data_IF_946889279956
#
_entry.id   IF_946889279956
#
_cell.length_a   1.000
_cell.length_b   1.000
_cell.length_c   1.000
_cell.angle_alpha   90.00
_cell.angle_beta   90.00
_cell.angle_gamma   90.00
#
_symmetry.space_group_name_H-M   'P 1'
#
loop_
_entity.id
_entity.type
_entity.pdbx_description
1 polymer ?
#
# COMPACT_ATOMS: atom_id res chain seq x y z
N UNK A 1 -14.48 -70.15 8.11
CA UNK A 1 -14.63 -68.95 7.89
C UNK A 1 -13.34 -68.24 7.92
N UNK A 2 -11.97 -69.39 6.98
CA UNK A 2 -11.10 -69.07 7.15
C UNK A 2 -10.03 -67.91 6.20
N UNK A 3 -9.97 -66.42 6.71
CA UNK A 3 -9.39 -65.55 6.22
C UNK A 3 -8.10 -65.15 6.31
N UNK A 4 -6.81 -65.53 5.42
CA UNK A 4 -5.91 -65.70 5.49
C UNK A 4 -5.27 -63.83 6.23
N UNK A 5 -4.50 -64.24 7.45
CA UNK A 5 -4.48 -62.35 7.86
C UNK A 5 -4.11 -61.64 6.82
N UNK A 6 -3.35 -62.25 5.71
CA UNK A 6 -2.79 -61.95 4.32
C UNK A 6 -3.87 -60.70 3.90
N UNK A 7 -5.29 -61.15 3.15
CA UNK A 7 -5.92 -60.17 2.75
C UNK A 7 -6.33 -59.27 2.93
N UNK A 8 -6.40 -58.99 4.34
CA UNK A 8 -6.24 -57.73 5.64
C UNK A 8 -5.52 -56.43 5.08
N UNK A 9 -4.02 -57.11 5.12
CA UNK A 9 -3.27 -55.62 4.57
C UNK A 9 -2.75 -55.47 3.32
N UNK A 10 -3.42 -56.28 2.15
CA UNK A 10 -3.79 -55.48 0.78
C UNK A 10 -4.39 -54.45 0.91
N UNK A 11 -5.49 -54.80 1.64
CA UNK A 11 -6.83 -53.98 1.29
C UNK A 11 -6.56 -52.57 2.40
N UNK A 12 -5.37 -52.57 3.41
CA UNK A 12 -4.95 -51.37 3.66
C UNK A 12 -4.35 -50.10 2.82
N UNK A 13 -3.21 -51.39 2.11
CA UNK A 13 -2.34 -50.51 1.09
C UNK A 13 -2.99 -50.02 0.11
N UNK A 14 -4.18 -50.40 -0.30
CA UNK A 14 -5.20 -49.83 -1.52
C UNK A 14 -5.86 -48.84 -1.20
N UNK A 15 -6.49 -48.84 -0.11
CA UNK A 15 -6.76 -47.61 0.68
C UNK A 15 -6.39 -46.62 0.77
N UNK A 16 -5.29 -46.33 1.10
CA UNK A 16 -3.75 -45.54 1.18
C UNK A 16 -3.90 -44.87 0.06
N UNK A 17 -3.45 -45.54 -1.26
CA UNK A 17 -3.14 -44.71 -2.36
C UNK A 17 -4.46 -44.13 -3.06
N UNK A 18 -5.65 -44.47 -2.52
CA UNK A 18 -6.98 -43.44 -2.90
C UNK A 18 -7.81 -42.81 -2.29
N UNK A 19 -7.25 -42.13 -1.10
CA UNK A 19 -7.13 -40.22 -0.91
C UNK A 19 -6.27 -39.34 -1.70
N UNK A 20 -7.06 -39.26 -2.88
CA UNK A 20 -6.68 -38.26 -4.10
C UNK A 20 -7.33 -36.88 -3.42
N UNK A 21 -6.20 -36.25 -2.72
CA UNK A 21 -7.07 -34.81 -2.24
C UNK A 21 -7.14 -34.42 -3.09
N UNK A 22 -8.35 -34.34 -3.35
CA UNK A 22 -8.72 -33.06 -4.33
C UNK A 22 -8.72 -31.73 -4.07
N UNK A 23 -7.35 -30.85 -5.14
CA UNK A 23 -6.95 -29.93 -4.70
C UNK A 23 -8.07 -29.01 -4.52
N UNK A 24 -8.15 -28.25 -3.48
CA UNK A 24 -9.12 -27.01 -3.23
C UNK A 24 -8.63 -26.08 -4.86
N UNK A 25 -9.72 -25.80 -5.80
CA UNK A 25 -9.75 -24.89 -6.60
C UNK A 25 -9.35 -23.50 -6.19
N UNK A 26 -9.52 -23.23 -4.81
CA UNK A 26 -9.27 -21.78 -4.59
C UNK A 26 -7.94 -21.68 -3.75
N UNK A 27 -7.09 -22.59 -4.15
CA UNK A 27 -5.84 -22.76 -3.17
C UNK A 27 -4.90 -23.37 -3.97
N UNK A 28 -3.82 -22.02 -4.58
CA UNK A 28 -2.58 -22.57 -5.21
C UNK A 28 -1.17 -22.66 -5.07
N UNK A 29 -1.14 -23.78 -4.56
CA UNK A 29 0.42 -24.21 -3.94
C UNK A 29 1.74 -24.14 -5.17
N UNK A 30 2.49 -23.06 -4.42
CA UNK A 30 4.11 -23.15 -5.10
C UNK A 30 4.78 -23.67 -4.28
N UNK A 31 5.86 -24.89 -4.75
CA UNK A 31 6.73 -24.97 -4.25
C UNK A 31 8.08 -24.11 -4.75
N UNK A 32 8.73 -23.36 -3.83
CA UNK A 32 9.83 -22.98 -4.00
C UNK A 32 11.68 -23.07 -3.10
N UNK A 33 12.20 -23.74 -3.97
CA UNK A 33 13.49 -23.87 -3.27
C UNK A 33 14.32 -22.38 -3.01
N UNK A 34 14.95 -22.56 -1.69
CA UNK A 34 15.78 -21.62 -1.34
C UNK A 34 17.53 -22.36 -0.80
N UNK A 35 18.50 -22.25 -1.35
CA UNK A 35 19.27 -22.81 -0.51
C UNK A 35 19.32 -24.38 -0.76
N UNK A 36 18.92 -24.57 0.91
CA UNK A 36 18.93 -26.40 0.67
C UNK A 36 17.36 -26.90 0.89
N UNK A 37 16.42 -25.50 1.51
CA UNK A 37 14.83 -26.39 1.98
C UNK A 37 14.29 -25.71 0.75
N UNK A 38 13.09 -26.85 0.79
CA UNK A 38 11.91 -26.65 -0.01
C UNK A 38 10.83 -26.25 0.83
N UNK A 39 9.86 -25.55 0.52
CA UNK A 39 8.93 -24.71 0.58
C UNK A 39 7.57 -24.69 -0.05
N UNK A 40 6.67 -24.96 0.26
CA UNK A 40 5.46 -25.05 -0.38
C UNK A 40 4.44 -23.88 0.35
N UNK A 41 4.33 -23.33 -0.48
CA UNK A 41 3.26 -21.71 0.13
C UNK A 41 2.28 -21.87 -0.89
N UNK A 42 0.79 -21.76 -0.20
CA UNK A 42 -0.67 -22.03 -0.38
C UNK A 42 -1.03 -20.53 -0.79
N UNK A 43 -1.21 -19.83 -1.66
CA UNK A 43 -1.96 -18.88 -2.43
C UNK A 43 -3.26 -19.24 -2.31
N UNK A 44 -3.89 -18.32 -1.68
CA UNK A 44 -5.43 -17.87 -2.05
C UNK A 44 -6.29 -17.16 -2.89
N UNK A 45 -5.38 -15.99 -2.96
CA UNK A 45 -5.85 -14.74 -3.53
C UNK A 45 -5.23 -14.59 -4.60
N UNK A 46 -5.42 -13.24 -6.11
CA UNK A 46 -4.80 -13.10 -6.75
C UNK A 46 -5.21 -11.52 -6.37
N UNK A 47 -3.90 -10.54 -6.56
CA UNK A 47 -2.80 -10.65 -7.32
C UNK A 47 -1.78 -11.71 -6.03
N UNK A 48 -1.26 -12.61 -6.66
CA UNK A 48 -0.14 -13.34 -5.99
C UNK A 48 0.72 -13.08 -5.79
N UNK A 49 1.48 -11.27 -5.70
CA UNK A 49 2.41 -10.93 -5.68
C UNK A 49 3.98 -11.09 -5.45
N UNK A 50 4.05 -11.76 -6.62
CA UNK A 50 5.35 -12.26 -7.30
C UNK A 50 6.14 -11.45 -8.61
N UNK A 51 6.82 -11.13 -9.05
CA UNK A 51 7.81 -11.18 -10.13
C UNK A 51 8.95 -12.10 -10.70
N UNK A 52 8.86 -12.59 -11.61
CA UNK A 52 9.83 -13.99 -12.05
C UNK A 52 10.97 -13.40 -13.25
N UNK A 53 11.82 -14.13 -12.99
CA UNK A 53 12.97 -13.54 -13.74
C UNK A 53 12.77 -14.85 -15.17
N UNK A 54 13.17 -13.69 -16.14
CA UNK A 54 13.01 -14.50 -17.42
C UNK A 54 14.66 -15.65 -17.79
N UNK A 55 15.25 -16.26 -16.83
CA UNK A 55 16.54 -16.88 -16.84
C UNK A 55 15.76 -17.93 -16.24
N UNK A 56 16.03 -19.20 -16.76
CA UNK A 56 16.24 -20.54 -16.73
C UNK A 56 17.41 -20.98 -15.38
N UNK A 57 17.08 -21.37 -14.00
CA UNK A 57 15.74 -21.84 -13.17
C UNK A 57 15.55 -20.51 -13.28
N UNK A 58 13.86 -20.57 -13.28
CA UNK A 58 12.78 -19.48 -12.84
C UNK A 58 13.25 -19.20 -11.51
N UNK A 59 13.64 -18.02 -10.99
CA UNK A 59 13.87 -16.79 -9.91
C UNK A 59 12.42 -16.42 -9.63
N UNK A 60 12.75 -15.84 -8.34
CA UNK A 60 11.55 -14.71 -7.85
C UNK A 60 12.49 -13.19 -8.04
N UNK A 61 12.09 -12.09 -8.48
CA UNK A 61 12.93 -10.68 -8.84
C UNK A 61 12.52 -10.04 -7.79
N UNK A 62 10.98 -10.40 -7.61
CA UNK A 62 10.07 -9.09 -6.87
C UNK A 62 9.34 -9.67 -5.98
N UNK A 63 9.52 -9.36 -4.79
CA UNK A 63 7.56 -10.29 -3.92
C UNK A 63 7.60 -8.86 -3.52
N UNK A 64 5.90 -8.94 -3.29
CA UNK A 64 4.77 -8.12 -2.37
C UNK A 64 3.96 -8.55 -2.34
N UNK A 65 2.52 -8.11 -2.22
CA UNK A 65 1.63 -8.75 -1.70
C UNK A 65 1.49 -9.77 -0.72
N UNK A 66 0.57 -10.97 -1.00
CA UNK A 66 0.38 -11.98 -0.47
C UNK A 66 2.02 -12.43 -0.45
N UNK A 67 2.51 -12.92 -1.37
CA UNK A 67 3.66 -13.52 -1.02
C UNK A 67 4.83 -12.72 -0.28
N UNK A 68 4.91 -11.66 -0.03
CA UNK A 68 5.48 -10.68 0.82
C UNK A 68 5.08 -11.07 2.55
N UNK A 69 3.99 -11.36 2.64
CA UNK A 69 2.57 -12.02 3.86
C UNK A 69 3.13 -13.14 4.33
N UNK A 70 2.95 -14.05 3.01
CA UNK A 70 3.68 -15.42 3.15
C UNK A 70 5.15 -15.96 3.34
N UNK A 71 6.30 -15.02 3.42
CA UNK A 71 7.51 -15.13 3.82
C UNK A 71 8.31 -15.38 2.50
N UNK A 72 8.15 -15.41 1.01
CA UNK A 72 8.37 -15.73 0.06
C UNK A 72 9.45 -14.46 -0.11
N UNK A 73 10.86 -14.49 -0.75
CA UNK A 73 11.77 -14.02 -0.52
C UNK A 73 12.60 -13.85 -2.24
N UNK A 74 13.01 -12.55 -1.98
CA UNK A 74 13.62 -12.60 -3.92
C UNK A 74 15.18 -13.95 -3.78
N UNK A 75 15.00 -14.31 -4.82
CA UNK A 75 16.58 -15.26 -5.15
C UNK A 75 16.00 -16.60 -4.86
N UNK A 76 14.35 -16.89 -4.61
CA UNK A 76 14.05 -18.48 -4.38
C UNK A 76 13.56 -18.86 -6.04
N UNK A 77 13.85 -19.87 -6.19
CA UNK A 77 13.43 -20.91 -7.04
C UNK A 77 11.82 -21.43 -7.15
N UNK A 78 11.50 -21.21 -8.32
CA UNK A 78 9.94 -21.98 -8.64
C UNK A 78 9.84 -23.72 -8.98
N UNK A 79 10.11 -24.44 -7.86
CA UNK A 79 10.01 -25.56 -8.33
C UNK A 79 8.67 -26.90 -8.50
N UNK A 80 7.93 -26.15 -8.35
CA UNK A 80 6.50 -26.70 -8.61
C UNK A 80 5.05 -25.49 -8.43
N UNK A 81 4.31 -25.53 -9.44
CA UNK A 81 3.10 -24.65 -9.41
C UNK A 81 1.41 -25.57 -9.80
N UNK A 82 0.97 -25.59 -8.70
CA UNK A 82 -0.25 -26.25 -9.01
C UNK A 82 0.04 -27.94 -9.03
N UNK A 83 1.09 -28.26 -8.49
CA UNK A 83 1.69 -29.71 -8.34
C UNK A 83 2.44 -30.32 -9.30
N UNK A 84 2.44 -29.35 -10.58
CA UNK A 84 3.40 -29.74 -11.88
C UNK A 84 4.83 -29.23 -11.35
N UNK A 85 5.41 -30.26 -11.06
CA UNK A 85 6.82 -30.18 -11.27
C UNK A 85 7.50 -29.40 -12.56
N UNK A 86 8.08 -28.20 -12.31
CA UNK A 86 8.44 -27.02 -13.43
C UNK A 86 10.07 -27.28 -13.49
N UNK A 87 10.69 -27.70 -12.43
CA UNK A 87 12.44 -27.87 -12.36
C UNK A 87 13.11 -28.96 -13.03
N UNK A 88 12.10 -30.07 -13.03
CA UNK A 88 12.59 -31.47 -13.61
C UNK A 88 12.21 -30.94 -15.25
N UNK A 89 11.25 -30.43 -15.67
CA UNK A 89 10.42 -30.56 -16.61
C UNK A 89 11.14 -30.06 -18.49
N UNK A 90 12.30 -29.92 -18.31
CA UNK A 90 13.13 -28.76 -19.27
C UNK A 90 11.90 -27.80 -19.63
N UNK A 91 11.09 -26.99 -19.60
CA UNK A 91 10.20 -26.28 -19.66
C UNK A 91 10.83 -24.88 -19.62
N UNK A 92 10.62 -24.65 -21.14
CA UNK A 92 10.90 -22.96 -21.44
C UNK A 92 9.95 -22.14 -20.22
N UNK A 93 10.75 -20.59 -19.88
CA UNK A 93 10.10 -19.80 -18.84
C UNK A 93 8.64 -19.53 -19.26
N UNK A 94 7.87 -19.29 -20.34
CA UNK A 94 6.87 -19.16 -20.97
C UNK A 94 5.84 -19.83 -20.39
N UNK A 95 6.32 -21.12 -20.22
CA UNK A 95 5.16 -22.54 -19.97
C UNK A 95 5.03 -22.02 -18.66
N UNK A 96 6.40 -22.39 -17.81
CA UNK A 96 6.12 -21.76 -16.31
C UNK A 96 5.37 -20.68 -16.33
N UNK A 97 5.30 -19.14 -16.97
CA UNK A 97 4.66 -18.52 -16.50
C UNK A 97 2.87 -18.08 -16.76
N UNK A 98 2.77 -19.33 -17.86
CA UNK A 98 1.43 -19.69 -18.51
C UNK A 98 0.74 -20.61 -17.49
N UNK A 99 1.39 -21.61 -16.94
CA UNK A 99 0.59 -21.99 -15.84
C UNK A 99 0.45 -21.54 -14.42
N UNK A 100 1.33 -20.64 -13.87
CA UNK A 100 1.24 -19.87 -13.02
C UNK A 100 0.04 -18.71 -13.38
N UNK A 101 0.15 -18.48 -14.40
CA UNK A 101 -1.04 -17.41 -14.88
C UNK A 101 -2.31 -18.25 -14.83
N UNK A 102 -2.55 -19.43 -15.27
CA UNK A 102 -3.77 -19.92 -15.45
C UNK A 102 -4.01 -20.20 -14.08
N UNK A 103 -3.09 -20.83 -13.32
CA UNK A 103 -3.65 -21.35 -11.85
C UNK A 103 -4.04 -20.34 -11.07
N UNK A 104 -3.60 -18.57 -10.90
CA UNK A 104 -3.83 -17.62 -10.51
C UNK A 104 -4.90 -17.15 -10.93
N UNK A 105 -5.32 -17.42 -12.06
CA UNK A 105 -6.70 -16.66 -12.62
C UNK A 105 -7.88 -17.59 -11.77
N UNK A 106 -8.11 -18.96 -10.72
CA UNK A 106 -8.88 -19.30 -10.76
C UNK A 106 -9.02 -19.14 -9.16
N UNK A 107 -8.04 -18.24 -8.42
CA UNK A 107 -8.53 -18.20 -7.15
C UNK A 107 -9.13 -16.59 -7.88
N UNK A 108 -9.75 -16.54 -6.22
CA UNK A 108 -10.61 -15.19 -6.02
C UNK A 108 -9.99 -13.90 -5.85
N UNK A 109 -9.83 -13.12 -6.79
CA UNK A 109 -9.58 -11.44 -7.11
C UNK A 109 -9.67 -10.80 -5.81
N UNK A 110 -8.60 -10.51 -5.03
CA UNK A 110 -8.75 -9.91 -4.00
C UNK A 110 -9.20 -8.24 -4.44
N UNK A 111 -10.33 -7.65 -3.99
CA UNK A 111 -11.37 -6.62 -4.07
C UNK A 111 -10.82 -5.77 -2.73
N UNK A 112 -9.88 -6.42 -2.12
CA UNK A 112 -8.90 -5.38 -1.50
C UNK A 112 -8.32 -4.01 -2.42
N UNK A 113 -8.82 -2.54 -2.28
CA UNK A 113 -8.37 -1.61 -2.81
C UNK A 113 -6.48 -1.65 -2.56
N UNK A 114 -5.64 -1.06 -3.52
CA UNK A 114 -4.41 -1.15 -3.51
C UNK A 114 -4.37 -0.12 -2.46
N UNK A 115 -3.20 -1.30 -1.53
CA UNK A 115 -2.83 0.00 -0.49
C UNK A 115 -1.17 -0.51 -0.15
N UNK A 116 -0.53 0.12 0.62
CA UNK A 116 0.96 -0.07 1.13
C UNK A 116 0.88 1.08 2.26
N UNK A 117 1.63 0.01 3.09
CA UNK A 117 2.37 0.51 5.01
C UNK A 117 3.68 1.86 4.87
N UNK A 118 3.42 2.48 6.04
CA UNK A 118 4.62 3.23 6.04
C UNK A 118 4.95 3.29 7.50
N UNK A 119 5.97 3.36 7.87
CA UNK A 119 6.57 3.02 9.10
C UNK A 119 7.17 4.43 9.55
N UNK A 120 6.51 4.91 11.07
CA UNK A 120 6.63 5.62 11.12
C UNK A 120 6.79 5.98 12.31
N UNK A 121 7.92 7.20 13.09
CA UNK A 121 8.57 7.19 14.63
C UNK A 121 8.13 8.39 14.98
N UNK A 122 7.30 8.17 16.21
CA UNK A 122 6.39 9.41 16.69
C UNK A 122 7.30 10.03 17.84
N UNK A 123 6.86 10.77 17.96
CA UNK A 123 7.61 12.06 19.15
C UNK A 123 8.90 11.19 19.98
N UNK A 124 7.83 10.16 20.71
CA UNK A 124 8.56 9.20 22.10
C UNK A 124 9.37 8.29 21.31
N UNK A 125 9.78 8.30 20.44
CA UNK A 125 10.56 7.15 19.36
C UNK A 125 9.80 6.22 19.41
N UNK A 126 8.27 5.77 19.56
CA UNK A 126 7.55 4.38 19.16
C UNK A 126 7.40 4.29 17.45
N UNK A 127 7.69 3.28 17.45
CA UNK A 127 7.21 2.86 15.57
C UNK A 127 5.55 2.47 15.42
N UNK A 128 5.04 3.25 14.70
CA UNK A 128 3.89 3.33 14.27
C UNK A 128 3.84 2.37 12.91
N UNK A 129 3.06 1.50 12.50
CA UNK A 129 2.49 0.92 10.98
C UNK A 129 1.39 1.47 10.54
N UNK A 130 1.04 1.97 9.82
CA UNK A 130 0.41 2.84 9.30
C UNK A 130 -0.35 2.63 7.89
N UNK A 131 -1.38 1.94 7.34
CA UNK A 131 -1.68 1.60 5.68
C UNK A 131 -2.59 2.77 5.06
N UNK A 132 -1.59 2.88 4.23
CA UNK A 132 -2.37 3.97 3.34
C UNK A 132 -3.35 3.44 1.64
N UNK A 133 -4.67 3.77 2.20
CA UNK A 133 -5.34 3.03 0.96
C UNK A 133 -5.90 4.46 -0.45
N UNK A 134 -5.40 5.79 0.01
CA UNK A 134 -5.88 6.54 -0.55
C UNK A 134 -4.87 7.20 -1.58
N UNK A 135 -5.08 7.96 -2.44
CA UNK A 135 -4.26 9.27 -2.87
C UNK A 135 -5.39 10.58 -2.97
N UNK A 136 -4.76 11.52 -2.51
CA UNK A 136 -3.44 11.82 -1.64
C UNK A 136 -3.46 11.12 -0.59
N UNK A 137 -2.11 10.69 -0.03
CA UNK A 137 -2.11 10.25 1.41
C UNK A 137 -2.03 11.14 2.43
N UNK A 138 -2.81 12.80 1.93
CA UNK A 138 -2.92 13.43 3.28
C UNK A 138 -1.05 14.05 3.98
N UNK A 139 -0.03 13.26 3.40
CA UNK A 139 1.07 13.43 4.22
C UNK A 139 2.03 14.68 3.53
N UNK A 140 1.86 15.44 4.41
CA UNK A 140 3.23 16.75 3.81
C UNK A 140 4.47 16.88 4.42
N UNK A 141 5.44 16.54 3.83
CA UNK A 141 7.24 16.12 4.29
C UNK A 141 8.11 17.27 3.93
N UNK A 142 8.96 18.22 5.22
CA UNK A 142 9.84 18.56 5.19
C UNK A 142 10.82 18.43 4.27
N UNK A 143 10.67 19.28 2.85
CA UNK A 143 11.65 19.18 1.54
C UNK A 143 13.04 19.06 1.90
N UNK A 144 13.71 19.05 3.68
CA UNK A 144 14.91 19.82 3.61
C UNK A 144 16.44 19.10 3.65
N UNK A 145 15.96 17.98 4.43
CA UNK A 145 16.90 16.90 4.32
C UNK A 145 16.53 15.38 5.04
N UNK A 146 16.88 14.49 5.46
CA UNK A 146 16.97 13.14 5.78
C UNK A 146 17.23 13.17 7.06
N UNK A 147 16.52 12.92 8.11
CA UNK A 147 15.48 11.86 7.84
C UNK A 147 13.91 12.75 7.80
N UNK A 148 12.99 11.62 6.84
CA UNK A 148 12.45 12.30 6.43
C UNK A 148 10.73 13.07 7.54
N UNK A 149 10.57 14.16 8.10
CA UNK A 149 9.75 14.16 9.12
C UNK A 149 8.17 14.97 8.24
N UNK A 150 7.34 14.60 8.89
CA UNK A 150 6.14 15.00 8.61
C UNK A 150 6.17 16.63 8.91
N UNK A 151 5.98 17.51 8.33
CA UNK A 151 5.73 18.88 8.31
C UNK A 151 4.16 19.24 8.00
N UNK A 152 2.96 18.89 7.63
CA UNK A 152 2.06 18.89 7.60
C UNK A 152 1.29 17.34 7.29
N UNK A 153 -0.08 17.50 7.98
CA UNK A 153 -1.04 16.49 7.65
C UNK A 153 -2.10 16.77 7.61
N UNK A 154 -3.15 16.30 6.23
CA UNK A 154 -4.39 16.20 5.98
C UNK A 154 -5.42 15.51 6.95
N UNK A 155 -6.86 15.70 6.26
CA UNK A 155 -7.77 14.76 7.28
C UNK A 155 -7.51 13.45 6.77
N UNK A 156 -7.23 12.71 5.87
CA UNK A 156 -6.94 11.26 5.95
C UNK A 156 -5.96 11.08 6.49
N UNK A 157 -4.69 11.51 6.23
CA UNK A 157 -3.55 11.24 7.00
C UNK A 157 -4.16 11.27 9.04
N UNK A 158 -4.62 12.18 9.01
CA UNK A 158 -5.19 12.52 10.57
C UNK A 158 -5.62 11.80 10.80
N UNK A 159 -6.57 11.24 10.54
CA UNK A 159 -7.89 10.03 10.55
C UNK A 159 -7.22 8.67 10.63
N UNK A 160 -5.74 8.68 10.11
CA UNK A 160 -4.94 7.40 10.90
C UNK A 160 -4.42 7.67 11.88
N UNK A 161 -4.28 8.81 12.13
CA UNK A 161 -3.55 9.21 13.29
C UNK A 161 -2.31 9.75 13.63
N UNK A 162 -1.73 9.91 12.03
CA UNK A 162 -0.17 10.40 11.75
C UNK A 162 -0.41 11.70 12.42
N UNK A 163 0.54 12.51 13.13
CA UNK A 163 1.14 13.80 13.53
C UNK A 163 1.84 14.11 12.64
N UNK A 164 1.89 15.55 12.91
CA UNK A 164 3.36 16.24 12.45
C UNK A 164 4.30 16.20 13.40
N UNK A 165 5.62 16.51 13.19
CA UNK A 165 6.82 15.78 13.71
C UNK A 165 7.50 14.29 14.01
N UNK A 166 6.46 13.63 13.12
CA UNK A 166 7.00 11.97 12.77
C UNK A 166 7.53 11.63 11.90
N UNK A 167 8.50 11.01 12.23
CA UNK A 167 9.80 10.78 11.08
C UNK A 167 9.30 9.25 10.13
N UNK A 168 9.11 9.58 8.77
CA UNK A 168 9.43 7.71 8.43
C UNK A 168 10.51 7.31 8.17
N UNK A 169 10.38 6.07 8.95
CA UNK A 169 11.53 4.88 8.84
C UNK A 169 11.29 4.11 7.55
N UNK A 170 10.03 3.64 7.17
CA UNK A 170 10.21 2.48 6.10
C UNK A 170 8.98 3.00 5.62
N UNK A 171 8.73 2.90 3.82
CA UNK A 171 8.28 2.86 3.36
C UNK A 171 7.86 1.30 2.40
N UNK A 172 6.64 0.47 2.39
CA UNK A 172 6.30 -0.25 1.64
C UNK A 172 7.16 -1.15 2.29
N UNK A 173 7.71 -1.62 3.59
CA UNK A 173 8.81 -2.60 3.73
C UNK A 173 10.20 -2.08 3.16
N UNK A 174 10.33 -1.28 2.87
CA UNK A 174 11.74 -0.59 2.29
C UNK A 174 12.27 -0.01 3.90
N UNK A 175 13.05 -0.29 4.44
CA UNK A 175 13.66 0.72 5.31
C UNK A 175 14.61 2.01 4.62
N UNK A 176 13.95 3.36 5.03
CA UNK A 176 14.71 4.69 4.57
C UNK A 176 15.81 5.08 5.10
N UNK A 177 15.94 4.54 6.65
CA UNK A 177 16.92 5.13 7.53
C UNK A 177 18.54 4.81 7.16
N UNK A 178 18.63 4.63 6.21
CA UNK A 178 20.51 4.26 6.00
C UNK A 178 20.87 5.78 4.64
N UNK A 179 22.41 5.49 4.90
CA UNK A 179 23.16 6.31 4.83
C UNK A 179 22.86 6.64 3.18
N UNK A 180 22.41 5.65 2.49
CA UNK A 180 22.70 5.54 1.06
C UNK A 180 21.24 6.09 0.34
N UNK A 181 20.31 6.22 1.31
CA UNK A 181 18.97 6.94 0.22
C UNK A 181 18.92 8.66 0.52
N UNK A 182 19.00 8.92 -0.86
CA UNK A 182 18.92 10.17 -0.80
C UNK A 182 17.53 10.37 -0.77
N UNK A 183 17.19 12.24 -0.70
CA UNK A 183 15.58 13.02 -0.54
C UNK A 183 14.66 11.91 -2.07
N UNK A 184 15.81 12.21 -3.28
CA UNK A 184 14.84 12.48 -4.30
C UNK A 184 14.80 10.59 -4.96
N UNK A 185 15.58 9.61 -3.65
CA UNK A 185 15.07 8.05 -3.62
C UNK A 185 14.08 8.08 -3.25
N UNK A 186 13.44 8.17 -1.74
CA UNK A 186 12.64 8.33 -1.18
C UNK A 186 11.50 8.88 -1.74
N UNK A 187 11.64 9.98 -2.54
CA UNK A 187 10.18 10.61 -3.43
C UNK A 187 9.98 10.13 -4.11
N UNK A 188 10.88 9.31 -5.01
CA UNK A 188 10.47 8.31 -5.92
C UNK A 188 9.93 6.59 -5.86
N UNK A 189 10.54 6.23 -4.37
CA UNK A 189 9.31 5.35 -4.10
C UNK A 189 8.56 5.55 -3.59
N UNK A 190 7.68 6.59 -2.52
CA UNK A 190 6.70 7.33 -2.80
C UNK A 190 5.42 7.29 -3.19
N UNK A 191 5.93 8.33 -4.62
CA UNK A 191 5.46 8.12 -5.83
C UNK A 191 5.01 6.87 -6.40
N UNK A 192 6.02 5.83 -6.32
CA UNK A 192 5.43 4.30 -7.22
C UNK A 192 4.51 3.72 -6.32
N UNK A 193 4.92 3.66 -5.03
CA UNK A 193 3.32 3.46 -4.11
C UNK A 193 2.51 4.13 -4.09
N UNK A 194 2.53 5.30 -4.03
CA UNK A 194 1.06 6.34 -4.32
C UNK A 194 0.43 6.12 -5.25
N UNK A 195 0.97 6.25 -6.65
CA UNK A 195 0.53 6.23 -7.88
C UNK A 195 -0.68 5.13 -8.24
N UNK A 196 -0.91 3.48 -7.74
CA UNK A 196 -1.63 2.96 -7.62
C UNK A 196 -3.16 3.28 -6.83
N UNK A 197 -2.72 3.69 -6.04
CA UNK A 197 -4.07 4.03 -5.03
C UNK A 197 -5.11 4.62 -5.34
N UNK A 198 -6.26 4.20 -5.25
CA UNK A 198 -7.59 4.84 -5.45
C UNK A 198 -7.72 6.43 -5.34
N UNK A 199 -7.83 7.40 -6.36
CA UNK A 199 -8.01 8.46 -5.95
C UNK A 199 -9.27 9.04 -5.13
N UNK A 200 -9.07 9.37 -4.01
CA UNK A 200 -10.09 10.18 -3.32
C UNK A 200 -11.20 10.85 -4.29
N UNK A 201 -12.54 9.80 -4.42
CA UNK A 201 -13.72 11.10 -4.71
C UNK A 201 -13.67 12.37 -4.23
N UNK A 202 -13.08 13.49 -5.18
CA UNK A 202 -13.84 14.65 -4.63
C UNK A 202 -15.24 14.33 -4.25
N UNK A 203 -14.84 15.14 -3.03
CA UNK A 203 -16.58 15.16 -2.60
C UNK A 203 -17.25 16.16 -3.79
N UNK A 204 -18.05 15.93 -4.35
CA UNK A 204 -18.70 16.43 -5.35
C UNK A 204 -19.74 17.12 -3.88
N UNK A 205 -19.43 18.24 -4.07
CA UNK A 205 -19.90 19.43 -2.58
C UNK A 205 -21.25 20.05 -3.96
N UNK A 206 -22.29 19.00 -4.43
CA UNK A 206 -23.47 20.08 -4.62
C UNK A 206 -23.70 20.83 -3.58
N UNK A 207 -23.32 21.96 -3.90
CA UNK A 207 -24.01 22.81 -3.05
C UNK A 207 -25.46 22.84 -3.81
N UNK A 208 -26.15 22.52 -3.17
CA UNK A 208 -28.05 22.67 -3.08
C UNK A 208 -28.03 23.78 -2.20
N UNK A 209 -27.61 25.08 -2.81
CA UNK A 209 -28.46 26.50 -2.84
C UNK A 209 -30.11 26.10 -2.68
N UNK A 210 -30.59 25.56 -1.58
CA UNK A 210 -31.70 25.39 -1.02
C UNK A 210 -32.43 26.90 -1.54
N UNK A 211 -32.92 27.25 -2.22
CA UNK A 211 -33.63 28.17 -2.37
C UNK A 211 -33.96 28.99 -1.16
N UNK A 212 -33.41 30.17 -0.46
CA UNK A 212 -34.19 30.49 0.78
C UNK A 212 -35.41 31.04 0.41
N UNK A 213 -36.59 30.33 0.48
CA UNK A 213 -37.63 31.20 0.04
C UNK A 213 -38.14 31.98 1.18
N UNK A 214 -38.10 32.69 2.12
CA UNK A 214 -37.61 33.34 2.79
C UNK A 214 -37.27 34.76 2.08
N UNK A 215 -35.63 34.68 2.31
CA UNK A 215 -34.83 35.65 1.68
C UNK A 215 -35.87 36.04 0.38
N UNK A 216 -36.25 35.38 -0.57
CA UNK A 216 -37.29 36.41 -2.28
C UNK A 216 -38.05 37.22 -1.55
N UNK A 217 -38.96 37.06 -0.39
CA UNK A 217 -39.60 37.92 0.34
C UNK A 217 -39.72 38.99 1.21
N UNK A 218 -38.00 39.31 1.08
CA UNK A 218 -37.56 40.38 2.05
C UNK A 218 -37.53 41.39 1.23
N UNK A 219 -36.47 40.61 -0.26
CA UNK A 219 -35.94 41.56 -1.09
C UNK A 219 -37.47 42.48 -1.95
N UNK A 220 -38.56 41.85 -2.19
CA UNK A 220 -39.81 42.46 -2.78
C UNK A 220 -40.19 43.40 -1.99
N UNK A 221 -40.31 43.52 -0.62
CA UNK A 221 -40.76 44.27 0.61
C UNK A 221 -39.68 45.64 0.33
N UNK A 222 -38.47 45.37 0.14
CA UNK A 222 -37.67 46.71 -0.16
C UNK A 222 -37.56 47.26 -1.23
N UNK A 223 -38.16 47.15 -2.46
CA UNK A 223 -38.58 48.28 -3.45
C UNK A 223 -39.19 49.13 -2.75
N UNK A 224 -40.40 48.93 -2.06
CA UNK A 224 -41.81 49.76 -2.09
C UNK A 224 -41.33 50.66 -1.13
N UNK A 225 -40.11 50.84 -0.65
CA UNK A 225 -39.95 51.58 0.35
C UNK A 225 -38.67 52.05 0.70
N UNK A 226 -38.24 53.27 -0.80
CA UNK A 226 -37.17 53.93 -0.26
C UNK A 226 -36.22 54.47 0.75
N UNK A 227 -35.16 53.86 0.85
CA UNK A 227 -34.33 54.45 1.96
C UNK A 227 -33.28 54.57 0.91
N UNK A 228 -32.68 55.60 0.79
CA UNK A 228 -31.05 55.85 0.23
C UNK A 228 -30.79 56.13 1.58
N UNK A 229 -29.51 55.24 2.03
CA UNK A 229 -28.56 54.98 2.98
C UNK A 229 -27.28 55.09 2.01
N UNK A 230 -26.95 56.10 2.18
CA UNK A 230 -25.41 56.75 1.73
C UNK A 230 -24.15 55.91 1.93
N UNK A 231 -23.55 55.43 0.90
CA UNK A 231 -21.74 54.84 1.43
C UNK A 231 -21.29 55.37 1.99
N UNK A 232 -20.67 54.92 3.16
CA UNK A 232 -19.92 55.39 3.82
C UNK A 232 -18.54 54.82 3.35
N UNK A 233 -18.29 55.16 2.53
CA UNK A 233 -16.60 54.97 2.01
C UNK A 233 -15.44 54.59 3.53
N UNK A 234 -15.32 53.43 4.05
CA UNK A 234 -14.41 52.77 4.87
C UNK A 234 -12.98 52.93 4.55
N UNK A 235 -12.51 53.43 4.21
CA UNK A 235 -10.42 53.89 4.47
C UNK A 235 -10.57 52.75 4.92
N UNK A 236 -9.18 51.92 4.53
CA UNK A 236 -8.70 50.59 4.52
C UNK A 236 -7.45 51.32 5.64
N UNK A 237 -7.17 50.72 7.12
CA UNK A 237 -6.14 50.77 8.14
C UNK A 237 -4.94 50.93 7.45
N UNK A 238 -3.77 52.01 8.26
CA UNK A 238 -2.56 51.62 7.76
C UNK A 238 -1.69 50.82 7.86
N UNK A 239 -1.04 50.17 6.98
CA UNK A 239 0.03 49.20 7.22
C UNK A 239 0.78 49.44 7.91
N UNK A 240 0.86 48.66 9.20
CA UNK A 240 1.85 48.86 10.37
C UNK A 240 3.02 48.25 9.60
N UNK A 241 4.31 48.40 9.26
CA UNK A 241 5.60 47.94 8.61
C UNK A 241 6.63 47.81 9.68
N UNK A 242 6.02 46.54 10.56
CA UNK A 242 7.25 45.86 11.55
C UNK A 242 8.95 45.94 11.35
N UNK A 243 9.35 46.31 11.31
CA UNK A 243 10.88 45.96 11.03
C UNK A 243 11.08 44.82 11.77
N UNK A 244 11.72 43.67 11.30
CA UNK A 244 12.09 42.83 12.33
C UNK A 244 13.55 43.42 12.66
N UNK A 245 13.59 42.91 13.95
CA UNK A 245 14.98 43.10 14.81
C UNK A 245 15.83 42.06 13.91
N UNK A 246 17.03 42.33 13.73
CA UNK A 246 18.48 41.47 13.21
C UNK A 246 18.68 41.14 14.66
N UNK A 247 19.45 39.95 14.73
CA UNK A 247 19.68 39.28 15.38
C UNK A 247 21.01 39.37 15.82
N UNK A 248 22.29 40.08 16.23
CA UNK A 248 23.72 40.44 16.43
C UNK A 248 24.60 39.28 16.79
N UNK A 249 25.57 39.08 15.79
CA UNK A 249 26.16 37.70 16.11
C UNK A 249 27.07 37.97 17.15
N UNK A 250 27.75 36.79 17.54
CA UNK A 250 28.34 36.73 18.68
C UNK A 250 29.78 36.85 18.40
N UNK A 251 31.05 37.58 18.70
CA UNK A 251 32.03 37.82 18.45
C UNK A 251 32.95 37.07 19.15
N UNK A 252 33.81 36.78 18.17
CA UNK A 252 35.02 35.61 18.56
C UNK A 252 35.90 36.64 19.41
N UNK A 253 36.33 35.73 20.45
CA UNK A 253 37.49 36.16 21.10
C UNK A 253 38.42 35.68 21.14
N UNK A 254 40.22 36.08 20.23
CA UNK A 254 40.92 35.38 20.30
C UNK A 254 42.10 34.47 21.30
#
# INVERSE_FOLDING_TARGET
MDGTPSEIYDCITRYSQALHVVPDPTILEVVFEHKSFTKAIAFNRRPLGLSLGNSMPVTVTKVSGQAAQLGVEVGWLVKSVGGERVAESRLPFNKVADALTAAALRLPYDESPPSFPMVFRDLCGQSRRVIFEQNPTGVRFARTRLPLTVSGVGAYAESLGVQEGWTVTSVAGTDITGPSFTYDDVESLLRRCVAPLPAQAKPKLDIIFAPDEAARRELDNSVKHGKAAVAKVMEPPPRVFGRPEQPEAPQLVD
#
